data_IF_546896097691
#
_entry.id   IF_546896097691
#
_cell.length_a   1.000
_cell.length_b   1.000
_cell.length_c   1.000
_cell.angle_alpha   90.00
_cell.angle_beta   90.00
_cell.angle_gamma   90.00
#
_symmetry.space_group_name_H-M   'P 1'
#
loop_
_entity.id
_entity.type
_entity.pdbx_description
1 polymer ?
#
# COMPACT_ATOMS: atom_id res chain seq x y z
N UNK A 1 -75.45 -8.49 -15.78
CA UNK A 1 -74.59 -8.89 -14.76
C UNK A 1 -73.35 -9.50 -14.99
N UNK A 2 -72.03 -9.70 -14.89
CA UNK A 2 -71.50 -8.46 -14.14
C UNK A 2 -70.24 -8.22 -15.05
N UNK A 3 -69.58 -7.15 -15.22
CA UNK A 3 -68.67 -6.47 -15.88
C UNK A 3 -66.90 -6.73 -15.20
N UNK A 4 -66.19 -7.06 -15.60
CA UNK A 4 -64.78 -7.21 -15.31
C UNK A 4 -63.72 -6.79 -16.96
N UNK A 5 -63.16 -5.33 -15.91
CA UNK A 5 -62.33 -4.79 -17.20
C UNK A 5 -60.47 -5.87 -16.03
N UNK A 6 -59.90 -5.56 -17.46
CA UNK A 6 -58.44 -5.92 -16.78
C UNK A 6 -57.68 -5.19 -18.14
N UNK A 7 -57.40 -3.92 -17.94
CA UNK A 7 -55.86 -3.80 -17.64
C UNK A 7 -54.72 -4.88 -17.79
N UNK A 8 -53.62 -4.72 -18.46
CA UNK A 8 -52.72 -3.13 -18.67
C UNK A 8 -51.49 -3.84 -17.97
N UNK A 9 -50.42 -3.90 -18.22
CA UNK A 9 -49.04 -4.03 -18.24
C UNK A 9 -48.11 -4.29 -19.23
N UNK A 10 -47.90 -3.35 -19.82
CA UNK A 10 -46.44 -3.44 -21.23
C UNK A 10 -45.33 -3.79 -19.90
N UNK A 11 -44.69 -4.89 -20.29
CA UNK A 11 -43.43 -4.66 -19.20
C UNK A 11 -42.22 -3.99 -19.97
N UNK A 12 -42.12 -2.78 -19.70
CA UNK A 12 -40.48 -2.20 -20.14
C UNK A 12 -39.18 -3.23 -19.71
N UNK A 13 -38.65 -3.84 -20.03
CA UNK A 13 -37.45 -4.64 -19.62
C UNK A 13 -36.32 -3.75 -19.49
N UNK A 14 -36.34 -2.98 -18.29
CA UNK A 14 -34.95 -1.79 -17.87
C UNK A 14 -33.39 -2.99 -18.26
N UNK A 15 -32.83 -2.38 -19.07
CA UNK A 15 -31.40 -2.69 -19.19
C UNK A 15 -30.85 -2.33 -18.38
N UNK A 16 -30.18 -3.99 -17.75
CA UNK A 16 -29.17 -3.94 -17.22
C UNK A 16 -27.57 -3.48 -17.77
N UNK A 17 -27.69 -2.07 -17.55
CA UNK A 17 -25.70 -2.21 -17.58
C UNK A 17 -25.02 -2.36 -16.78
N UNK A 18 -24.50 -3.80 -16.92
CA UNK A 18 -23.67 -4.75 -16.56
C UNK A 18 -22.57 -3.61 -16.62
N UNK A 19 -21.50 -3.46 -15.37
CA UNK A 19 -20.40 -2.61 -15.82
C UNK A 19 -19.25 -3.81 -16.31
N UNK A 20 -19.42 -2.85 -17.18
CA UNK A 20 -17.90 -3.92 -18.16
C UNK A 20 -16.85 -3.45 -17.65
N UNK A 21 -16.69 -5.19 -16.87
CA UNK A 21 -15.14 -5.41 -16.48
C UNK A 21 -13.89 -5.46 -17.07
N UNK A 22 -13.26 -4.28 -17.64
CA UNK A 22 -12.37 -4.23 -18.56
C UNK A 22 -10.98 -5.03 -17.97
N UNK A 23 -11.56 -6.59 -18.42
CA UNK A 23 -10.82 -7.46 -18.60
C UNK A 23 -9.16 -7.32 -19.24
N UNK A 24 -8.51 -6.90 -18.86
CA UNK A 24 -6.38 -6.76 -19.59
C UNK A 24 -5.80 -8.25 -19.19
N UNK A 25 -6.31 -9.27 -20.02
CA UNK A 25 -5.42 -10.27 -20.42
C UNK A 25 -4.24 -10.06 -20.32
N UNK A 26 -2.99 -10.30 -19.50
CA UNK A 26 -1.49 -10.59 -19.44
C UNK A 26 -1.65 -11.86 -19.11
N UNK A 27 -1.40 -12.82 -19.70
CA UNK A 27 -1.52 -14.33 -19.31
C UNK A 27 0.71 -13.76 -18.83
N UNK A 28 0.54 -14.40 -17.52
CA UNK A 28 1.75 -14.23 -16.87
C UNK A 28 1.75 -14.81 -15.58
N UNK A 29 2.19 -16.21 -14.80
CA UNK A 29 1.77 -16.82 -14.09
C UNK A 29 1.92 -15.61 -12.96
N UNK A 30 1.28 -14.69 -12.30
CA UNK A 30 1.68 -14.16 -11.12
C UNK A 30 0.35 -14.09 -9.90
N UNK A 31 0.88 -15.00 -8.67
CA UNK A 31 0.10 -15.00 -7.38
C UNK A 31 -1.11 -14.21 -7.09
N UNK A 32 -2.03 -14.75 -6.92
CA UNK A 32 -3.10 -13.97 -6.44
C UNK A 32 -2.85 -13.44 -5.11
N UNK A 33 -3.28 -12.16 -5.19
CA UNK A 33 -3.00 -11.23 -4.01
C UNK A 33 -3.81 -9.68 -4.10
N UNK A 34 -3.34 -9.42 -5.29
CA UNK A 34 -3.97 -7.79 -5.72
C UNK A 34 -5.25 -8.07 -5.76
N UNK A 35 -6.21 -7.42 -4.52
CA UNK A 35 -7.52 -7.10 -4.76
C UNK A 35 -7.26 -6.07 -5.15
N UNK A 36 -7.54 -5.19 -5.70
CA UNK A 36 -7.44 -3.54 -6.43
C UNK A 36 -8.54 -3.27 -5.76
N UNK A 37 -9.48 -3.18 -4.71
CA UNK A 37 -10.14 -2.40 -3.81
C UNK A 37 -10.29 -1.02 -3.68
N UNK A 38 -11.43 -0.37 -3.58
CA UNK A 38 -10.87 1.45 -3.72
C UNK A 38 -10.79 1.75 -2.29
N UNK A 39 -10.01 2.46 -1.62
CA UNK A 39 -10.04 3.73 -0.66
C UNK A 39 -9.02 2.82 0.60
N UNK A 40 -9.11 1.51 0.59
CA UNK A 40 -8.78 0.74 1.89
C UNK A 40 -7.65 0.03 2.02
N UNK A 41 -6.66 -0.49 1.10
CA UNK A 41 -5.08 -0.81 1.22
C UNK A 41 -5.60 -2.05 1.00
N UNK A 42 -4.93 -1.79 -0.64
CA UNK A 42 -4.59 -3.54 -1.19
C UNK A 42 -3.28 -3.30 -0.94
N UNK A 43 -2.46 -4.91 -0.95
CA UNK A 43 -1.09 -5.07 -1.01
C UNK A 43 -0.74 -5.11 -2.24
N UNK A 44 0.29 -4.74 -2.83
CA UNK A 44 0.76 -4.79 -4.31
C UNK A 44 1.90 -6.03 -4.45
N UNK A 45 1.62 -7.20 -4.48
CA UNK A 45 2.73 -7.95 -3.99
C UNK A 45 4.05 -7.80 -5.19
N UNK A 46 4.94 -7.84 -5.30
CA UNK A 46 5.94 -8.11 -6.16
C UNK A 46 6.59 -9.37 -5.71
N UNK A 47 6.38 -10.91 -6.26
CA UNK A 47 7.14 -11.85 -5.88
C UNK A 47 8.70 -11.49 -6.89
N UNK A 48 9.32 -11.26 -6.43
CA UNK A 48 10.83 -11.60 -6.18
C UNK A 48 11.93 -12.46 -5.53
N UNK A 49 12.28 -13.28 -5.86
CA UNK A 49 12.56 -14.16 -5.56
C UNK A 49 14.42 -14.10 -5.67
N UNK A 50 15.55 -14.08 -5.01
CA UNK A 50 16.78 -14.48 -4.97
C UNK A 50 17.84 -13.98 -3.79
N UNK A 51 18.80 -14.59 -3.33
CA UNK A 51 19.69 -14.52 -2.73
C UNK A 51 19.52 -13.28 -1.65
N UNK A 52 19.66 -12.88 -0.35
CA UNK A 52 20.06 -11.93 0.39
C UNK A 52 19.27 -10.46 -0.37
N UNK A 53 18.45 -10.09 0.02
CA UNK A 53 18.04 -8.49 -0.52
C UNK A 53 16.58 -8.75 -1.13
N UNK A 54 15.75 -9.98 -1.24
CA UNK A 54 14.46 -10.33 -1.62
C UNK A 54 13.49 -9.43 -1.54
N UNK A 55 12.85 -8.27 -2.23
CA UNK A 55 11.70 -7.70 -1.50
C UNK A 55 10.47 -8.16 -2.43
N UNK A 56 10.27 -9.62 -1.37
CA UNK A 56 9.42 -10.57 -1.33
C UNK A 56 7.93 -9.94 -0.04
N UNK A 57 7.57 -8.98 -0.55
CA UNK A 57 6.37 -8.14 0.74
C UNK A 57 6.01 -6.97 -0.59
N UNK A 58 4.89 -7.29 -1.12
CA UNK A 58 4.14 -6.08 -1.53
C UNK A 58 4.08 -4.62 -0.64
N UNK A 59 3.50 -3.73 -1.40
CA UNK A 59 3.33 -2.62 -0.94
C UNK A 59 2.27 -2.75 0.05
N UNK A 60 2.33 -2.22 0.88
CA UNK A 60 1.44 -2.02 1.82
C UNK A 60 0.70 -0.86 1.90
N UNK A 61 -0.92 -0.79 2.77
CA UNK A 61 -1.12 0.08 2.87
C UNK A 61 -2.34 0.93 1.66
N UNK A 62 -2.79 2.22 1.70
CA UNK A 62 -3.67 2.80 0.63
C UNK A 62 -2.54 3.21 -0.61
N UNK A 63 -2.61 2.82 -1.83
CA UNK A 63 -2.40 3.72 -2.92
C UNK A 63 -2.72 4.92 -2.98
N UNK A 64 -1.95 5.85 -2.98
CA UNK A 64 -2.57 7.33 -3.06
C UNK A 64 -2.21 7.62 -4.49
N UNK A 65 -3.48 8.52 -5.24
CA UNK A 65 -2.72 8.80 -6.69
C UNK A 65 -2.65 7.53 -7.14
N UNK A 66 -3.24 7.52 -8.35
CA UNK A 66 -2.68 6.21 -9.55
C UNK A 66 -3.28 6.69 -11.08
N UNK A 67 -4.46 7.59 -11.22
CA UNK A 67 -4.49 8.46 -12.72
C UNK A 67 -2.97 8.92 -13.50
N UNK A 68 -1.64 8.89 -12.48
CA UNK A 68 -0.94 9.29 -13.09
C UNK A 68 -0.39 8.22 -14.08
N UNK A 69 0.16 8.24 -14.96
CA UNK A 69 0.33 7.33 -15.76
C UNK A 69 1.91 7.07 -15.61
N UNK A 70 2.30 6.72 -14.49
CA UNK A 70 3.40 6.00 -13.66
C UNK A 70 3.25 4.52 -14.36
N UNK A 71 4.63 4.31 -14.44
CA UNK A 71 4.53 2.78 -15.23
C UNK A 71 4.79 1.59 -14.19
N UNK A 72 4.19 0.51 -13.86
CA UNK A 72 4.76 -0.43 -13.41
C UNK A 72 6.24 -0.89 -12.90
N UNK A 73 6.93 -0.66 -14.09
CA UNK A 73 8.61 -0.30 -14.03
C UNK A 73 9.21 0.67 -12.98
N UNK A 74 8.42 1.91 -12.95
CA UNK A 74 9.06 3.22 -11.93
C UNK A 74 9.18 2.85 -10.31
N UNK A 75 7.47 2.13 -10.50
CA UNK A 75 6.84 1.56 -9.14
C UNK A 75 8.16 0.55 -8.94
N UNK A 76 8.58 -0.66 -9.28
CA UNK A 76 8.89 -1.74 -9.20
C UNK A 76 10.26 -0.97 -8.57
N UNK A 77 10.85 -0.49 -9.96
CA UNK A 77 12.48 0.36 -9.62
C UNK A 77 12.53 0.98 -8.34
N UNK A 78 11.49 1.75 -7.95
CA UNK A 78 11.67 2.56 -6.63
C UNK A 78 11.14 1.28 -5.20
N UNK A 79 10.81 0.27 -5.49
CA UNK A 79 10.89 -0.75 -4.29
C UNK A 79 12.10 -1.36 -4.57
N UNK A 80 12.73 -2.02 -5.82
CA UNK A 80 13.91 -2.61 -5.66
C UNK A 80 15.35 -2.12 -5.16
N UNK A 81 15.29 -0.34 -4.85
CA UNK A 81 16.09 0.39 -4.91
C UNK A 81 15.79 0.93 -3.50
N UNK A 82 15.47 0.66 -2.18
CA UNK A 82 15.51 1.29 -1.28
C UNK A 82 16.44 2.72 -1.04
N UNK A 83 16.27 3.58 -0.37
CA UNK A 83 17.00 5.00 -0.08
C UNK A 83 16.59 5.29 1.20
N UNK A 84 17.37 6.00 1.87
CA UNK A 84 17.74 7.17 3.06
C UNK A 84 16.20 7.48 3.11
N UNK A 85 15.52 6.87 4.63
CA UNK A 85 14.38 7.25 4.88
C UNK A 85 14.23 8.95 5.72
N UNK A 86 13.87 9.84 4.64
CA UNK A 86 12.78 11.55 5.33
C UNK A 86 11.83 11.08 6.80
N UNK A 87 12.04 11.29 7.87
CA UNK A 87 11.02 11.84 9.03
C UNK A 87 10.22 13.04 8.99
N UNK A 88 8.91 12.83 8.54
CA UNK A 88 8.56 14.15 8.24
C UNK A 88 7.30 14.00 9.19
N UNK A 89 6.68 14.87 9.47
CA UNK A 89 5.53 15.51 10.83
C UNK A 89 4.15 14.78 10.40
N UNK A 90 4.22 15.00 9.15
CA UNK A 90 2.42 14.25 8.46
C UNK A 90 3.20 13.83 7.10
N UNK A 91 2.35 12.95 6.70
CA UNK A 91 2.63 11.96 5.44
C UNK A 91 1.40 12.76 4.27
N UNK A 92 2.76 12.49 2.88
CA UNK A 92 2.23 13.62 1.83
C UNK A 92 1.14 12.93 0.60
N UNK A 93 0.25 14.12 0.59
CA UNK A 93 -0.66 14.27 -0.38
C UNK A 93 -0.43 14.06 -2.01
N UNK A 94 -1.12 13.48 -3.05
CA UNK A 94 -0.88 13.88 -4.23
C UNK A 94 -0.98 15.57 -4.44
N UNK A 95 -0.37 15.68 -5.64
CA UNK A 95 0.42 17.16 -5.65
C UNK A 95 1.00 18.02 -4.83
N UNK A 96 1.28 17.25 -3.63
CA UNK A 96 1.89 17.92 -2.52
C UNK A 96 3.22 18.57 -2.92
N UNK A 97 4.11 19.97 -2.95
CA UNK A 97 5.49 19.72 -3.63
C UNK A 97 6.77 19.46 -2.35
N UNK A 98 7.50 18.43 -2.64
CA UNK A 98 8.68 18.65 -1.44
C UNK A 98 9.44 19.63 -1.87
N UNK A 99 9.44 20.02 -0.63
CA UNK A 99 11.03 20.70 -0.60
C UNK A 99 12.16 20.78 -1.18
N UNK A 100 13.31 21.52 -1.74
CA UNK A 100 14.06 21.64 -2.41
C UNK A 100 15.46 21.06 -1.10
N UNK A 101 15.20 20.78 0.26
CA UNK A 101 15.95 20.08 1.24
C UNK A 101 15.93 18.42 1.17
N UNK A 102 14.70 18.09 0.62
CA UNK A 102 14.40 16.25 0.19
C UNK A 102 15.68 15.98 -1.17
N UNK A 103 16.10 14.77 -1.10
CA UNK A 103 16.67 14.71 -2.17
C UNK A 103 15.26 13.76 -2.92
N UNK A 104 15.33 14.18 -4.07
CA UNK A 104 14.80 12.85 -4.64
C UNK A 104 15.82 12.18 -5.72
N UNK A 105 15.58 11.09 -5.89
CA UNK A 105 16.19 10.01 -6.55
C UNK A 105 15.66 9.60 -8.08
N UNK A 106 16.38 9.92 -8.70
CA UNK A 106 16.07 9.43 -10.10
C UNK A 106 15.54 8.14 -10.11
N UNK A 107 14.69 7.68 -10.69
CA UNK A 107 14.35 6.05 -11.47
C UNK A 107 14.84 5.90 -12.91
N UNK A 108 15.98 4.67 -12.64
CA UNK A 108 16.58 4.58 -13.99
C UNK A 108 15.62 4.59 -15.09
N UNK A 109 16.15 5.06 -16.27
CA UNK A 109 15.12 4.74 -17.48
C UNK A 109 13.53 5.23 -17.31
N UNK A 110 13.60 6.32 -16.38
CA UNK A 110 12.02 7.44 -16.65
C UNK A 110 12.82 8.32 -16.43
N UNK A 111 12.57 9.43 -17.09
CA UNK A 111 12.98 10.80 -17.17
C UNK A 111 12.17 11.82 -16.59
N UNK A 112 11.37 11.12 -16.13
CA UNK A 112 9.83 12.12 -15.85
C UNK A 112 10.12 12.12 -14.27
N UNK A 113 9.98 10.64 -13.43
CA UNK A 113 10.05 10.06 -12.32
C UNK A 113 11.02 10.26 -12.06
N UNK A 114 10.74 10.49 -10.11
CA UNK A 114 11.73 10.37 -9.06
C UNK A 114 11.19 9.52 -8.31
N UNK A 115 11.56 9.24 -7.08
CA UNK A 115 10.92 9.05 -5.80
C UNK A 115 11.67 9.52 -4.44
N UNK A 116 10.94 9.27 -3.29
CA UNK A 116 11.95 9.58 -2.26
C UNK A 116 10.94 8.29 -1.36
N UNK A 117 11.56 8.31 0.39
CA UNK A 117 11.47 7.77 1.01
C UNK A 117 11.07 8.84 2.25
N UNK A 118 9.42 8.59 2.71
CA UNK A 118 9.17 9.46 3.87
C UNK A 118 8.69 8.72 4.79
N UNK A 119 9.00 8.97 6.12
CA UNK A 119 7.99 7.76 7.09
C UNK A 119 7.72 6.04 6.69
N UNK A 120 9.09 5.90 5.93
CA UNK A 120 8.91 4.33 5.24
C UNK A 120 8.27 4.24 4.56
N UNK A 121 7.41 5.02 3.87
CA UNK A 121 6.51 5.33 2.73
C UNK A 121 7.08 5.52 1.83
N UNK A 122 6.67 5.24 0.56
CA UNK A 122 7.39 5.64 -0.87
C UNK A 122 6.23 6.39 -1.53
N UNK A 123 6.72 7.47 -2.36
CA UNK A 123 6.05 8.66 -2.79
C UNK A 123 6.82 8.41 -4.29
N UNK A 124 6.28 8.28 -5.21
CA UNK A 124 6.97 9.12 -6.49
C UNK A 124 6.45 10.20 -6.98
N UNK A 125 7.44 11.03 -7.29
CA UNK A 125 7.79 12.51 -7.49
C UNK A 125 7.61 13.00 -8.98
N UNK A 126 7.42 13.66 -9.38
CA UNK A 126 7.51 14.39 -10.62
C UNK A 126 8.63 15.26 -10.75
N UNK A 127 9.82 15.04 -11.84
CA UNK A 127 11.07 15.44 -11.66
C UNK A 127 10.77 17.41 -11.88
N UNK A 128 10.20 17.66 -12.98
CA UNK A 128 9.55 19.34 -13.22
C UNK A 128 8.60 19.91 -12.35
N UNK A 129 8.26 19.42 -11.92
CA UNK A 129 7.22 19.85 -10.87
C UNK A 129 7.66 19.86 -9.32
N UNK A 130 8.22 18.98 -9.11
CA UNK A 130 8.82 18.48 -7.37
C UNK A 130 7.31 18.22 -7.00
N UNK A 131 6.02 17.60 -7.86
CA UNK A 131 5.01 17.26 -7.01
C UNK A 131 4.61 15.73 -6.84
N UNK A 132 4.35 15.36 -5.24
CA UNK A 132 4.17 13.81 -5.22
C UNK A 132 2.83 13.42 -6.51
N UNK A 133 2.70 12.78 -7.21
CA UNK A 133 2.19 12.17 -8.44
C UNK A 133 1.30 10.43 -7.71
N UNK A 134 2.02 10.21 -7.15
CA UNK A 134 1.45 8.45 -6.41
C UNK A 134 2.77 8.30 -5.35
N UNK A 135 1.79 6.99 -4.91
CA UNK A 135 2.53 6.89 -3.74
C UNK A 135 1.99 5.22 -3.89
N UNK A 136 2.70 4.23 -4.07
CA UNK A 136 2.27 2.76 -3.85
C UNK A 136 1.98 2.09 -2.86
N UNK A 137 2.67 2.85 -1.63
CA UNK A 137 1.97 2.18 0.06
C UNK A 137 4.01 2.39 0.53
N UNK A 138 3.30 1.23 1.94
CA UNK A 138 4.77 1.28 2.62
C UNK A 138 5.57 -0.24 2.17
N UNK A 139 6.72 0.42 2.04
CA UNK A 139 7.91 -1.19 2.00
C UNK A 139 7.75 -2.21 3.00
N UNK A 140 7.40 -3.11 2.49
CA UNK A 140 7.35 -4.30 3.44
C UNK A 140 8.47 -5.36 3.48
N UNK A 141 9.37 -5.29 4.03
CA UNK A 141 10.98 -6.05 3.91
C UNK A 141 9.90 -7.65 4.32
N UNK A 142 10.46 -8.69 3.58
CA UNK A 142 10.12 -10.15 4.04
C UNK A 142 10.65 -10.75 4.83
N UNK A 143 11.94 -10.43 5.60
CA UNK A 143 12.84 -11.16 6.61
C UNK A 143 11.77 -10.69 8.08
N UNK A 144 11.48 -9.50 7.97
CA UNK A 144 11.14 -8.75 8.88
C UNK A 144 9.47 -9.42 8.93
N UNK A 145 8.58 -9.61 8.20
CA UNK A 145 7.80 -10.46 7.97
C UNK A 145 7.85 -11.78 8.80
N UNK A 146 8.61 -12.35 7.73
CA UNK A 146 8.92 -14.08 8.31
C UNK A 146 9.50 -14.29 9.74
N UNK A 147 10.20 -12.87 10.08
CA UNK A 147 10.50 -13.31 11.48
C UNK A 147 9.63 -13.10 12.54
N UNK A 148 8.95 -11.85 12.38
CA UNK A 148 7.08 -11.86 13.05
C UNK A 148 6.37 -12.99 13.43
N UNK A 149 6.04 -13.47 11.99
CA UNK A 149 5.38 -15.08 11.89
C UNK A 149 5.95 -16.33 12.79
N UNK A 150 7.15 -16.30 12.31
CA UNK A 150 7.59 -17.06 13.88
C UNK A 150 8.14 -17.33 14.84
N UNK A 151 8.40 -15.98 15.51
CA UNK A 151 8.11 -15.23 17.16
C UNK A 151 6.89 -14.64 17.86
N UNK A 152 5.65 -15.17 17.66
CA UNK A 152 4.28 -14.87 18.23
C UNK A 152 4.71 -14.40 19.81
N UNK A 153 4.43 -12.99 20.24
CA UNK A 153 4.38 -12.42 21.51
C UNK A 153 2.82 -12.54 21.88
N UNK A 154 2.68 -11.51 23.13
CA UNK A 154 1.68 -11.33 23.66
C UNK A 154 0.96 -9.94 22.96
N UNK A 155 -0.61 -11.04 22.52
CA UNK A 155 -1.94 -10.03 21.81
C UNK A 155 -2.38 -9.26 22.95
N UNK A 156 -2.52 -7.72 22.65
CA UNK A 156 -3.12 -6.49 22.95
C UNK A 156 -4.69 -6.73 21.98
N UNK A 157 -5.09 -6.37 22.76
CA UNK A 157 -7.00 -5.72 22.20
C UNK A 157 -7.18 -3.77 22.10
N UNK A 158 -7.29 -3.90 20.70
CA UNK A 158 -7.70 -2.78 20.62
C UNK A 158 -8.63 -2.55 19.74
N UNK A 159 -9.89 -1.78 19.78
CA UNK A 159 -10.62 -0.93 19.34
C UNK A 159 -10.73 -0.54 17.64
N UNK A 160 -11.07 -0.78 16.68
CA UNK A 160 -11.04 -0.10 15.61
C UNK A 160 -10.45 -1.11 14.34
N UNK A 161 -10.78 -0.17 13.40
CA UNK A 161 -10.08 -1.03 12.50
C UNK A 161 -8.45 -0.77 12.25
N UNK A 162 -7.76 -2.51 12.72
CA UNK A 162 -6.43 -1.77 12.42
C UNK A 162 -5.79 -2.54 10.95
N UNK A 163 -5.27 -1.39 10.57
CA UNK A 163 -4.53 -1.55 9.06
C UNK A 163 -2.91 -0.30 8.88
N UNK A 164 -2.44 -0.75 7.70
CA UNK A 164 -1.59 0.08 7.65
C UNK A 164 -1.95 1.79 7.61
N UNK A 165 -0.73 2.65 8.19
CA UNK A 165 -1.06 4.04 8.45
C UNK A 165 -1.73 4.41 9.74
N UNK A 166 -2.17 3.56 10.44
CA UNK A 166 -2.95 3.43 12.12
C UNK A 166 -1.69 3.92 13.17
N UNK A 167 -1.49 4.52 13.81
CA UNK A 167 -0.49 5.21 14.53
C UNK A 167 -0.79 4.52 15.84
N UNK A 168 -0.18 3.60 16.50
CA UNK A 168 -0.08 3.57 18.18
C UNK A 168 0.33 4.45 19.14
N UNK A 169 -0.41 4.16 20.13
CA UNK A 169 -0.40 5.46 21.53
C UNK A 169 1.02 4.72 21.92
N UNK A 170 1.55 5.61 22.38
CA UNK A 170 3.14 5.54 23.25
C UNK A 170 3.11 4.86 24.42
N UNK A 171 1.72 4.30 25.04
CA UNK A 171 2.17 3.47 25.96
C UNK A 171 2.11 1.75 25.19
N UNK A 172 1.66 1.43 24.65
CA UNK A 172 1.52 0.49 23.91
C UNK A 172 3.24 -0.26 23.62
N UNK A 173 3.59 -1.10 24.35
CA UNK A 173 4.97 -2.00 24.46
C UNK A 173 5.08 -2.89 22.98
N UNK A 174 6.37 -2.49 22.14
CA UNK A 174 6.73 -2.97 21.07
C UNK A 174 7.94 -3.74 21.18
N UNK A 175 7.62 -4.89 20.40
CA UNK A 175 8.95 -5.89 20.34
C UNK A 175 10.17 -5.25 19.30
N UNK A 176 11.24 -5.93 19.51
CA UNK A 176 12.63 -5.93 18.42
C UNK A 176 12.60 -6.60 17.61
N UNK A 177 12.80 -6.46 16.51
CA UNK A 177 13.07 -7.73 15.12
C UNK A 177 14.89 -7.18 15.19
N UNK A 178 15.77 -8.51 15.26
CA UNK A 178 16.99 -8.29 15.55
C UNK A 178 17.67 -8.21 13.55
N UNK A 179 18.82 -7.43 14.46
CA UNK A 179 19.44 -6.71 13.26
C UNK A 179 18.54 -6.05 12.32
N UNK A 180 17.19 -5.53 12.99
CA UNK A 180 16.60 -4.31 12.03
C UNK A 180 16.22 -2.95 12.79
N UNK A 181 16.56 -1.94 12.64
CA UNK A 181 16.20 -0.47 13.61
C UNK A 181 15.14 0.02 13.29
N UNK A 182 14.51 -0.41 11.65
CA UNK A 182 13.89 0.35 11.03
C UNK A 182 12.45 0.35 11.44
N UNK A 183 11.97 -1.18 11.73
CA UNK A 183 10.60 -2.01 12.10
C UNK A 183 10.70 -2.77 13.43
N UNK A 184 9.60 -2.29 14.34
CA UNK A 184 9.34 -3.31 15.56
C UNK A 184 7.97 -3.65 15.47
N UNK A 185 7.63 -4.45 16.06
CA UNK A 185 6.31 -5.81 15.70
C UNK A 185 5.72 -5.27 16.95
N UNK A 186 4.29 -5.77 17.33
CA UNK A 186 3.32 -6.30 18.33
C UNK A 186 2.39 -6.78 17.86
N UNK A 187 1.94 -7.94 18.54
CA UNK A 187 0.64 -8.68 18.34
C UNK A 187 -0.41 -7.74 18.58
N UNK A 188 -1.82 -7.93 17.86
CA UNK A 188 -3.01 -6.88 18.30
C UNK A 188 -4.19 -7.72 17.22
N UNK A 189 -5.10 -7.94 17.98
CA UNK A 189 -6.33 -8.44 18.16
C UNK A 189 -5.92 -10.33 17.42
N UNK A 190 -4.82 -10.67 17.99
CA UNK A 190 -4.11 -11.99 17.63
C UNK A 190 -3.61 -11.77 15.78
N UNK A 191 -3.07 -10.69 15.43
CA UNK A 191 -2.72 -10.18 14.44
C UNK A 191 -1.25 -10.07 14.25
N UNK A 192 -0.14 -10.27 14.08
CA UNK A 192 1.03 -9.63 14.20
C UNK A 192 0.94 -8.69 13.51
N UNK A 193 1.65 -7.62 13.60
CA UNK A 193 1.46 -5.74 13.06
C UNK A 193 2.96 -5.61 12.95
N UNK A 194 3.50 -5.20 11.80
CA UNK A 194 4.85 -4.46 11.60
C UNK A 194 4.66 -3.03 11.82
N UNK A 195 5.44 -1.97 12.60
CA UNK A 195 5.43 -0.92 13.04
C UNK A 195 6.94 -0.03 13.04
N UNK A 196 6.54 0.77 12.03
CA UNK A 196 7.89 2.06 12.27
C UNK A 196 8.00 1.98 13.34
N UNK A 197 9.56 2.18 13.86
CA UNK A 197 9.98 2.60 15.04
C UNK A 197 10.08 3.96 15.44
N UNK A 198 10.24 4.73 14.49
CA UNK A 198 10.31 6.03 14.42
C UNK A 198 8.60 6.78 14.39
N UNK A 199 8.26 6.49 13.95
CA UNK A 199 6.77 7.15 14.29
C UNK A 199 5.55 6.19 14.48
N UNK A 200 6.01 4.83 15.12
CA UNK A 200 4.64 4.12 15.60
C UNK A 200 4.19 3.87 15.04
N UNK A 201 3.77 4.38 13.40
CA UNK A 201 2.60 4.09 12.59
C UNK A 201 2.87 2.21 12.28
N UNK A 202 1.51 1.50 12.32
CA UNK A 202 1.42 0.27 11.84
C UNK A 202 1.80 0.49 9.84
N UNK A 203 2.88 -0.56 9.26
CA UNK A 203 2.82 -0.45 8.07
C UNK A 203 2.24 -1.77 7.23
N UNK A 204 1.70 -2.26 7.89
CA UNK A 204 1.54 -3.50 7.66
C UNK A 204 0.75 -4.71 9.04
N UNK A 205 -0.31 -5.63 8.23
CA UNK A 205 -0.80 -6.32 9.77
C UNK A 205 -1.22 -7.71 8.79
N UNK A 206 -1.49 -8.65 9.85
CA UNK A 206 -1.71 -9.67 8.90
C UNK A 206 -2.66 -10.76 9.78
#
# INVERSE_FOLDING_TARGET
MRKLLLLGVALVSLGAAAPALAQSSQTGDAVAGATVGGATGGTIGFLLGGPVGAIVGGWAGAVIGGEAAVSDASIRYAGENPVDVVYLDSDLTVGAKVGDDVTIHPIEGDDQYGYIYANNRVYIIDLESHAVVQSPGYLIPNEAVSYVEANPTASISIDGDLGPGFTLDADVALNDIPDNRTYQYVYINDRPALVDSSTRTVVWVR
#
